data_IF_442115604756
#
_entry.id   IF_442115604756
#
_cell.length_a   1.000
_cell.length_b   1.000
_cell.length_c   1.000
_cell.angle_alpha   90.00
_cell.angle_beta   90.00
_cell.angle_gamma   90.00
#
_symmetry.space_group_name_H-M   'P 1'
#
loop_
_entity.id
_entity.type
_entity.pdbx_description
1 polymer ?
#
# COMPACT_ATOMS: atom_id res chain seq x y z
N UNK A 1 32.32 -68.93 11.27
CA UNK A 1 31.43 -68.00 11.47
C UNK A 1 32.03 -66.29 11.01
N UNK A 2 31.11 -65.91 10.16
CA UNK A 2 31.59 -64.47 9.74
C UNK A 2 30.32 -63.64 9.80
N UNK A 3 30.43 -62.85 11.04
CA UNK A 3 29.11 -61.90 11.34
C UNK A 3 29.26 -60.87 9.93
N UNK A 4 28.16 -60.21 8.81
CA UNK A 4 28.23 -59.38 8.11
C UNK A 4 27.22 -58.41 8.87
N UNK A 5 28.06 -56.80 9.47
CA UNK A 5 27.31 -56.02 10.11
C UNK A 5 26.56 -55.33 8.59
N UNK A 6 25.35 -55.34 8.71
CA UNK A 6 24.59 -54.18 7.76
C UNK A 6 23.73 -53.10 8.39
N UNK A 7 25.13 -52.09 8.02
CA UNK A 7 24.74 -50.64 8.56
C UNK A 7 23.86 -50.18 7.49
N UNK A 8 22.88 -50.02 8.12
CA UNK A 8 21.40 -49.52 7.57
C UNK A 8 21.68 -47.96 7.81
N UNK A 9 22.53 -47.21 6.30
CA UNK A 9 22.58 -45.69 5.92
C UNK A 9 20.79 -45.21 6.14
N UNK A 10 20.44 -44.88 7.19
CA UNK A 10 19.03 -43.86 7.33
C UNK A 10 19.28 -42.72 6.48
N UNK A 11 18.51 -42.63 5.00
CA UNK A 11 18.33 -41.53 4.52
C UNK A 11 17.86 -40.06 5.25
N UNK A 12 17.72 -39.52 5.73
CA UNK A 12 17.43 -38.40 6.57
C UNK A 12 16.71 -37.63 5.11
N UNK A 13 15.24 -37.83 5.09
CA UNK A 13 14.40 -36.81 4.56
C UNK A 13 14.71 -35.32 5.27
N UNK A 14 15.68 -34.47 5.17
CA UNK A 14 15.41 -33.49 5.51
C UNK A 14 14.32 -32.58 5.01
N UNK A 15 13.49 -32.23 5.11
CA UNK A 15 12.36 -31.36 4.82
C UNK A 15 12.93 -29.91 4.27
N UNK A 16 12.78 -29.83 2.84
CA UNK A 16 13.49 -28.76 2.18
C UNK A 16 12.28 -27.17 2.69
N UNK A 17 13.32 -26.51 3.85
CA UNK A 17 13.18 -25.42 4.51
C UNK A 17 12.87 -24.08 3.26
N UNK A 18 12.46 -24.10 2.19
CA UNK A 18 12.47 -23.26 1.26
C UNK A 18 10.92 -22.63 2.06
N UNK A 19 10.87 -21.89 3.44
CA UNK A 19 10.05 -20.75 2.92
C UNK A 19 9.76 -19.97 2.19
N UNK A 20 8.31 -19.89 1.90
CA UNK A 20 8.32 -19.20 0.56
C UNK A 20 9.07 -17.78 0.73
N UNK A 21 9.24 -17.36 -0.23
CA UNK A 21 10.21 -15.96 0.01
C UNK A 21 8.85 -14.94 0.22
N UNK A 22 8.72 -13.94 0.36
CA UNK A 22 8.05 -12.81 1.22
C UNK A 22 7.78 -12.24 -0.27
N UNK A 23 6.45 -12.23 -0.37
CA UNK A 23 6.39 -11.20 -1.72
C UNK A 23 6.55 -9.45 -1.39
N UNK A 24 6.66 -9.22 -2.29
CA UNK A 24 6.26 -7.44 -2.62
C UNK A 24 5.05 -7.40 -2.65
N UNK A 25 5.01 -5.77 -2.22
CA UNK A 25 3.27 -5.45 -2.56
C UNK A 25 3.60 -4.20 -2.81
N UNK A 26 2.72 -4.15 -3.94
CA UNK A 26 2.61 -2.41 -4.85
C UNK A 26 1.16 -2.32 -4.54
N UNK A 27 0.58 -1.50 -4.00
CA UNK A 27 -0.99 -0.80 -3.87
C UNK A 27 -0.57 0.72 -4.30
N UNK A 28 -1.64 0.33 -5.55
CA UNK A 28 -1.84 1.76 -6.28
C UNK A 28 -3.21 2.12 -6.50
N UNK A 29 -3.44 3.20 -6.06
CA UNK A 29 -4.49 3.92 -5.36
C UNK A 29 -5.02 5.65 -5.95
N UNK A 30 -6.06 4.92 -6.76
CA UNK A 30 -6.01 6.37 -7.62
C UNK A 30 -7.54 7.18 -6.61
N UNK A 31 -7.45 8.44 -6.85
CA UNK A 31 -8.56 8.93 -6.48
C UNK A 31 -9.52 9.68 -7.24
N UNK A 32 -11.17 10.09 -6.86
CA UNK A 32 -12.15 9.69 -7.50
C UNK A 32 -12.73 8.99 -9.09
N UNK A 33 -11.87 8.15 -9.18
CA UNK A 33 -11.65 7.15 -10.24
C UNK A 33 -12.74 5.92 -9.93
N UNK A 34 -13.84 5.64 -10.65
CA UNK A 34 -14.92 5.21 -10.29
C UNK A 34 -15.33 4.11 -11.42
N UNK A 35 -15.13 2.69 -11.08
CA UNK A 35 -15.86 1.64 -11.67
C UNK A 35 -15.95 1.74 -12.98
N UNK A 36 -17.08 3.00 -13.70
CA UNK A 36 -17.44 2.96 -14.78
C UNK A 36 -16.86 3.49 -15.53
N UNK A 37 -15.25 3.90 -15.30
CA UNK A 37 -14.10 4.44 -16.29
C UNK A 37 -13.02 3.29 -16.49
N UNK A 38 -13.53 2.00 -16.07
CA UNK A 38 -12.65 0.87 -16.11
C UNK A 38 -13.25 -0.12 -17.37
N UNK A 39 -12.48 -0.31 -17.99
CA UNK A 39 -13.26 -1.30 -19.17
C UNK A 39 -12.88 -2.69 -18.48
N UNK A 40 -12.24 -3.32 -17.70
CA UNK A 40 -12.75 -4.25 -17.11
C UNK A 40 -14.01 -4.84 -16.14
N UNK A 41 -14.02 -3.13 -15.81
CA UNK A 41 -15.74 -3.54 -15.42
C UNK A 41 -16.83 -3.04 -16.51
N UNK A 42 -16.87 -2.71 -17.59
CA UNK A 42 -17.40 -3.06 -18.70
C UNK A 42 -17.52 -1.47 -18.79
N UNK A 43 -16.72 -0.82 -18.89
CA UNK A 43 -16.64 0.93 -19.04
C UNK A 43 -17.39 0.75 -21.07
N UNK A 44 -17.65 2.05 -20.98
CA UNK A 44 -18.33 2.51 -22.47
C UNK A 44 -17.67 3.80 -22.59
N UNK A 45 -16.72 4.52 -22.07
CA UNK A 45 -16.20 5.67 -22.26
C UNK A 45 -14.46 5.63 -22.17
N UNK A 46 -13.96 4.52 -21.70
CA UNK A 46 -12.63 4.78 -21.94
C UNK A 46 -12.16 2.87 -21.60
N UNK A 47 -11.14 2.88 -22.17
CA UNK A 47 -9.89 1.58 -22.06
C UNK A 47 -9.05 1.59 -21.40
N UNK A 48 -9.18 0.74 -20.70
CA UNK A 48 -7.84 0.73 -19.82
C UNK A 48 -7.21 -0.31 -19.86
N UNK A 49 -6.35 -0.67 -20.77
CA UNK A 49 -5.74 -1.76 -21.20
C UNK A 49 -4.66 -2.27 -19.88
N UNK A 50 -4.00 -1.30 -19.17
CA UNK A 50 -2.81 -1.99 -18.13
C UNK A 50 -3.51 -2.03 -17.05
N UNK A 51 -5.08 -2.15 -16.36
CA UNK A 51 -5.42 -2.32 -14.98
C UNK A 51 -6.58 -3.96 -15.63
N UNK A 52 -6.82 -3.80 -16.95
CA UNK A 52 -7.45 -5.19 -17.56
C UNK A 52 -6.44 -6.21 -17.84
N UNK A 53 -5.29 -6.12 -17.64
CA UNK A 53 -4.10 -6.87 -17.59
C UNK A 53 -4.02 -7.33 -16.13
N UNK A 54 -4.33 -6.34 -15.22
CA UNK A 54 -4.17 -6.68 -13.50
C UNK A 54 -5.39 -7.57 -13.38
N UNK A 55 -6.96 -7.56 -14.09
CA UNK A 55 -7.69 -7.90 -13.72
C UNK A 55 -7.80 -9.63 -14.03
N UNK A 56 -7.37 -9.30 -15.74
CA UNK A 56 -7.53 -10.90 -16.30
C UNK A 56 -6.19 -11.86 -15.87
N UNK A 57 -5.36 -11.48 -15.11
CA UNK A 57 -4.21 -12.22 -14.77
C UNK A 57 -4.14 -12.23 -13.42
N UNK A 58 -4.74 -12.38 -12.31
CA UNK A 58 -5.61 -11.49 -11.13
C UNK A 58 -6.86 -11.76 -10.89
N UNK A 59 -7.66 -10.67 -9.75
CA UNK A 59 -8.26 -11.12 -9.29
C UNK A 59 -9.38 -9.39 -9.69
N UNK A 60 -10.86 -9.76 -9.88
CA UNK A 60 -11.55 -8.51 -10.15
C UNK A 60 -12.66 -8.84 -8.92
N UNK A 61 -12.70 -7.70 -8.08
CA UNK A 61 -13.50 -7.59 -7.13
C UNK A 61 -14.96 -6.67 -7.59
N UNK A 62 -16.48 -7.38 -8.04
CA UNK A 62 -17.31 -6.71 -8.66
C UNK A 62 -17.84 -6.09 -7.28
N UNK A 63 -18.13 -6.83 -5.78
CA UNK A 63 -18.11 -6.01 -4.77
C UNK A 63 -17.67 -5.28 -3.82
N UNK A 64 -16.94 -4.20 -4.19
CA UNK A 64 -15.90 -3.87 -3.07
C UNK A 64 -16.25 -2.15 -2.92
N UNK A 65 -16.76 -2.22 -1.32
CA UNK A 65 -17.33 -0.79 -1.46
C UNK A 65 -16.29 -0.17 0.17
N UNK A 66 -16.30 1.40 -0.24
CA UNK A 66 -15.46 2.34 0.76
C UNK A 66 -16.64 2.07 1.67
N UNK A 67 -16.23 2.31 2.99
CA UNK A 67 -16.94 2.37 4.33
C UNK A 67 -17.01 4.25 4.74
N UNK A 68 -16.24 5.46 3.94
CA UNK A 68 -16.71 6.37 3.58
C UNK A 68 -16.49 6.84 2.75
N UNK A 69 -17.11 7.68 1.73
CA UNK A 69 -16.94 8.13 0.26
C UNK A 69 -16.55 9.30 0.31
N UNK A 70 -15.43 9.62 1.21
CA UNK A 70 -14.29 10.91 1.41
C UNK A 70 -12.72 10.67 1.42
N UNK A 71 -12.06 11.22 0.64
CA UNK A 71 -10.66 10.64 -0.28
C UNK A 71 -9.71 10.82 1.34
N UNK A 72 -9.65 11.76 2.49
CA UNK A 72 -9.11 11.48 3.68
C UNK A 72 -9.56 10.56 4.52
N UNK A 73 -11.11 10.15 4.94
CA UNK A 73 -11.23 9.09 5.79
C UNK A 73 -11.22 7.82 4.99
N UNK A 74 -11.56 7.54 3.83
CA UNK A 74 -11.12 6.46 2.86
C UNK A 74 -10.01 6.04 3.18
N UNK A 75 -8.60 7.10 3.43
CA UNK A 75 -7.36 6.74 3.20
C UNK A 75 -7.16 6.10 4.90
N UNK A 76 -7.93 7.00 5.83
CA UNK A 76 -7.61 6.13 7.38
C UNK A 76 -8.43 4.88 7.52
N UNK A 77 -9.08 4.42 6.80
CA UNK A 77 -9.94 3.03 6.60
C UNK A 77 -9.01 2.27 5.99
N UNK A 78 -8.17 2.39 5.09
CA UNK A 78 -7.55 1.65 4.35
C UNK A 78 -6.14 0.99 5.17
N UNK A 79 -5.57 1.94 5.70
CA UNK A 79 -4.14 2.37 6.86
C UNK A 79 -4.54 1.79 7.72
N UNK A 80 -6.27 2.03 8.28
CA UNK A 80 -6.23 0.95 9.96
C UNK A 80 -6.87 -0.22 9.66
N UNK A 81 -7.52 -0.84 8.60
CA UNK A 81 -8.63 -1.24 8.70
C UNK A 81 -10.09 -1.29 9.69
N UNK A 82 -9.93 -0.24 10.12
CA UNK A 82 -11.10 0.56 10.90
C UNK A 82 -12.21 1.68 10.58
N UNK A 83 -13.43 1.44 10.57
CA UNK A 83 -14.24 1.87 10.12
C UNK A 83 -14.23 3.31 11.21
N UNK A 84 -14.38 4.94 10.11
CA UNK A 84 -14.11 6.13 10.35
C UNK A 84 -14.46 6.54 12.24
N UNK A 85 -15.48 6.28 12.66
CA UNK A 85 -15.43 6.49 14.03
C UNK A 85 -15.04 5.88 14.68
N UNK A 86 -13.95 4.60 14.79
CA UNK A 86 -12.49 3.95 15.44
C UNK A 86 -11.42 4.65 15.14
N UNK A 87 -11.56 4.79 13.88
CA UNK A 87 -9.73 5.71 13.50
C UNK A 87 -9.82 7.31 13.92
N UNK A 88 -11.11 7.43 13.77
CA UNK A 88 -10.97 9.09 14.63
C UNK A 88 -11.07 10.25 13.20
N UNK A 89 -10.72 9.44 11.91
CA UNK A 89 -10.92 10.51 11.02
C UNK A 89 -11.84 10.36 9.83
N UNK A 90 -12.96 11.27 10.25
CA UNK A 90 -14.48 11.02 9.86
C UNK A 90 -14.84 11.97 8.86
N UNK A 91 -13.60 13.04 8.54
CA UNK A 91 -14.14 14.12 7.64
C UNK A 91 -12.44 14.35 7.40
N UNK A 92 -12.65 15.38 5.94
CA UNK A 92 -11.38 16.07 5.81
C UNK A 92 -11.48 17.39 6.36
N UNK A 93 -10.46 17.66 6.51
CA UNK A 93 -9.21 18.96 7.97
C UNK A 93 -9.42 18.60 8.98
N UNK A 94 -9.27 17.12 9.62
CA UNK A 94 -9.20 16.68 10.63
C UNK A 94 -7.39 16.11 10.72
N UNK A 95 -6.51 15.87 11.66
CA UNK A 95 -5.12 15.61 11.40
C UNK A 95 -5.35 14.01 11.62
N UNK A 96 -5.09 13.14 11.32
CA UNK A 96 -5.02 11.98 11.48
C UNK A 96 -3.75 11.32 12.46
N UNK A 97 -4.48 10.29 14.09
CA UNK A 97 -3.66 10.08 15.17
C UNK A 97 -2.68 9.17 14.26
N UNK A 98 -1.59 9.59 13.60
CA UNK A 98 -0.40 8.83 13.25
C UNK A 98 0.26 7.71 14.66
N UNK A 99 -0.14 7.83 15.61
CA UNK A 99 0.86 6.95 16.88
C UNK A 99 -0.28 5.93 16.34
N UNK A 100 -1.33 5.45 15.83
CA UNK A 100 -1.96 4.11 15.97
C UNK A 100 -1.80 3.63 15.12
N UNK A 101 -2.27 2.39 15.31
CA UNK A 101 -1.86 0.97 14.65
C UNK A 101 -2.25 0.96 12.82
N UNK A 102 -1.32 0.85 11.82
CA UNK A 102 -1.29 0.52 10.65
C UNK A 102 -0.74 -0.16 9.61
N UNK A 103 -1.23 -0.72 8.61
CA UNK A 103 -1.00 -2.21 8.30
C UNK A 103 0.69 -1.72 7.73
N UNK A 104 1.10 -0.60 7.18
CA UNK A 104 2.38 -0.10 7.06
C UNK A 104 3.47 -0.67 7.68
N UNK A 105 2.95 -0.18 9.41
CA UNK A 105 4.09 0.15 10.54
C UNK A 105 4.01 -1.73 11.32
N UNK A 106 2.78 -2.79 10.54
CA UNK A 106 3.25 -3.99 11.20
C UNK A 106 3.84 -4.53 9.77
N UNK A 107 3.98 -4.17 8.53
CA UNK A 107 4.73 -4.59 7.74
C UNK A 107 5.97 -4.80 7.56
N UNK A 108 7.04 -3.34 8.58
CA UNK A 108 8.18 -2.99 8.80
C UNK A 108 8.22 -3.53 10.20
N UNK A 109 7.34 -3.86 10.59
CA UNK A 109 7.78 -4.80 11.94
C UNK A 109 8.06 -6.26 11.82
N UNK A 110 6.86 -6.89 10.58
CA UNK A 110 7.41 -8.31 9.93
C UNK A 110 8.53 -8.02 8.34
N UNK A 111 9.50 -6.87 8.59
CA UNK A 111 11.08 -7.22 8.15
C UNK A 111 10.72 -6.34 6.26
N UNK A 112 9.59 -5.76 6.27
CA UNK A 112 9.42 -4.82 4.42
C UNK A 112 9.71 -3.88 4.93
N UNK A 113 10.53 -3.00 3.61
CA UNK A 113 10.46 -1.72 3.70
C UNK A 113 9.44 -1.23 2.80
N UNK A 114 8.87 -0.11 3.47
CA UNK A 114 7.86 0.82 3.18
C UNK A 114 8.09 2.17 2.52
N UNK A 115 7.09 2.21 1.49
CA UNK A 115 7.28 3.67 0.96
C UNK A 115 5.95 3.89 0.82
N UNK A 116 5.24 5.19 0.88
CA UNK A 116 3.93 6.35 0.31
C UNK A 116 4.49 7.26 -0.68
N UNK A 117 4.42 6.94 -1.75
CA UNK A 117 4.37 8.10 -2.70
C UNK A 117 3.27 9.07 -3.68
N UNK A 118 3.12 10.35 -3.43
CA UNK A 118 1.63 10.47 -4.21
C UNK A 118 0.92 11.29 -3.25
N UNK A 119 -0.26 11.02 -2.90
CA UNK A 119 -1.64 11.53 -2.93
C UNK A 119 -1.23 10.97 -0.67
N UNK A 120 -1.27 11.95 -0.02
CA UNK A 120 -1.55 11.92 1.63
C UNK A 120 -2.87 12.07 1.91
N UNK A 121 -3.31 13.70 2.18
CA UNK A 121 -4.27 13.66 2.77
C UNK A 121 -4.82 13.67 3.83
N UNK A 122 -3.82 13.32 4.83
CA UNK A 122 -4.13 13.18 6.21
C UNK A 122 -4.03 13.99 7.56
N UNK A 123 -2.83 15.39 6.92
CA UNK A 123 -2.84 16.39 7.56
C UNK A 123 -1.68 15.82 8.54
N UNK A 124 -1.47 15.03 8.97
CA UNK A 124 -0.03 14.62 10.08
C UNK A 124 0.81 14.22 8.30
N UNK A 125 2.34 14.77 8.89
CA UNK A 125 2.93 13.50 8.32
C UNK A 125 3.27 11.91 8.51
N UNK A 126 3.75 11.19 7.28
CA UNK A 126 3.56 9.78 7.06
C UNK A 126 4.20 9.59 8.69
N UNK A 127 3.54 7.86 8.73
CA UNK A 127 4.21 7.49 9.87
C UNK A 127 4.35 5.89 9.41
N UNK A 128 5.47 5.32 9.80
CA UNK A 128 5.13 3.59 9.57
C UNK A 128 5.93 3.52 7.98
N UNK A 129 6.11 4.46 7.47
CA UNK A 129 7.14 4.34 5.94
C UNK A 129 8.58 4.97 6.75
N UNK A 130 9.39 3.71 5.93
CA UNK A 130 10.57 4.26 5.87
C UNK A 130 11.29 5.32 4.57
N UNK A 131 10.21 5.51 3.18
CA UNK A 131 10.55 6.63 2.92
C UNK A 131 9.07 7.27 2.12
N UNK A 132 8.96 8.41 2.53
CA UNK A 132 7.98 9.02 1.84
C UNK A 132 7.92 10.16 1.02
N UNK A 133 7.25 10.34 0.20
CA UNK A 133 7.68 11.82 -0.85
C UNK A 133 5.80 11.91 -1.26
N UNK A 134 5.23 12.64 -0.43
CA UNK A 134 3.96 13.35 -0.86
C UNK A 134 3.36 14.58 -0.96
N UNK A 135 1.94 14.65 -1.81
CA UNK A 135 1.93 16.05 -1.95
C UNK A 135 1.06 16.76 -0.86
N UNK A 136 1.84 18.10 -1.42
CA UNK A 136 1.36 19.09 -0.50
C UNK A 136 -0.67 19.62 -0.30
N UNK A 137 -0.99 19.31 0.28
CA UNK A 137 -2.50 18.88 -0.03
C UNK A 137 -2.91 18.28 -1.03
N UNK A 138 -3.38 18.56 -1.69
CA UNK A 138 -4.21 17.76 -2.87
C UNK A 138 -3.11 17.70 -4.53
N UNK A 139 -2.34 19.12 -3.96
CA UNK A 139 -1.02 19.16 -5.13
C UNK A 139 -1.61 19.59 -6.69
N UNK A 140 -0.83 20.41 -7.05
CA UNK A 140 -1.04 20.90 -8.16
C UNK A 140 -0.79 19.81 -9.65
N UNK A 141 -1.53 19.76 -10.49
CA UNK A 141 -0.77 18.98 -11.36
C UNK A 141 -0.15 19.10 -12.27
N UNK A 142 0.71 19.94 -12.40
CA UNK A 142 1.89 20.26 -12.84
C UNK A 142 3.17 20.58 -11.62
N UNK A 143 4.10 20.10 -11.99
CA UNK A 143 5.39 20.14 -10.99
C UNK A 143 5.05 20.18 -9.84
N UNK A 144 4.63 19.49 -9.18
CA UNK A 144 3.91 19.43 -7.34
C UNK A 144 4.98 19.54 -6.69
N UNK A 145 4.87 20.54 -5.67
CA UNK A 145 5.79 20.41 -5.11
C UNK A 145 5.57 19.50 -3.59
N UNK A 146 6.27 18.43 -3.38
CA UNK A 146 5.94 17.19 -2.03
C UNK A 146 6.74 17.24 -1.40
N UNK A 147 6.32 16.70 -0.24
CA UNK A 147 6.67 16.47 1.37
C UNK A 147 7.80 15.70 1.61
N UNK A 148 8.58 15.75 1.72
CA UNK A 148 9.55 14.22 1.98
C UNK A 148 10.45 14.74 3.64
N UNK A 149 10.86 13.56 4.18
CA UNK A 149 12.26 13.54 5.20
C UNK A 149 13.26 14.52 4.78
N UNK A 150 13.46 15.17 5.80
CA UNK A 150 14.91 16.31 5.55
C UNK A 150 15.78 15.51 6.01
N UNK A 151 16.77 16.26 6.49
CA UNK A 151 18.21 15.29 7.05
C UNK A 151 18.01 15.00 8.36
N UNK A 152 17.27 16.06 9.21
CA UNK A 152 17.11 16.27 10.37
C UNK A 152 15.81 15.08 11.06
N UNK A 153 15.15 14.45 9.92
CA UNK A 153 13.81 13.77 9.81
C UNK A 153 12.71 14.90 10.04
N UNK A 154 13.01 16.07 10.04
CA UNK A 154 12.23 16.99 10.14
C UNK A 154 11.56 16.84 8.39
N UNK A 155 10.13 17.03 8.38
CA UNK A 155 9.32 17.27 6.99
C UNK A 155 9.97 18.56 6.07
N UNK A 156 10.15 18.26 5.02
CA UNK A 156 10.80 19.49 4.13
C UNK A 156 9.71 19.35 2.58
N UNK A 157 9.75 20.29 2.08
CA UNK A 157 9.14 20.53 0.60
C UNK A 157 9.92 20.53 -0.27
N UNK A 158 10.11 19.64 -1.53
CA UNK A 158 10.80 20.06 -2.28
C UNK A 158 9.83 20.03 -3.68
N UNK A 159 10.48 21.28 -4.57
CA UNK A 159 9.92 21.43 -6.14
C UNK A 159 10.15 19.68 -7.30
N UNK A 160 9.20 19.23 -7.23
CA UNK A 160 9.52 18.25 -8.54
C UNK A 160 8.68 18.59 -10.09
N UNK A 161 9.40 17.86 -11.04
CA UNK A 161 9.57 18.04 -12.31
C UNK A 161 8.22 17.19 -12.92
N UNK A 162 7.25 17.38 -13.46
CA UNK A 162 6.26 16.08 -13.85
C UNK A 162 5.05 16.73 -13.74
N UNK A 163 4.11 15.55 -13.25
CA UNK A 163 2.70 15.28 -12.97
C UNK A 163 2.26 14.96 -12.48
N UNK A 164 1.20 15.00 -11.36
CA UNK A 164 0.31 14.32 -10.03
C UNK A 164 -0.55 13.10 -10.94
N UNK A 165 0.29 12.26 -10.55
CA UNK A 165 -0.72 10.76 -10.70
C UNK A 165 -1.61 10.98 -9.96
#
# INVERSE_FOLDING_TARGET
MKRYIITLLGLAVLPSLFAAQRPNIVFVFTDDHAAHGISAYGSKINTTPNMDRIAAEGMLFEKCYVSNAICGPSRAVILTGKHSHINGFFRNGVTFNGEQQTFPKLLRKAGYTTAIIGKWHLGSTPTGFDYYDVLKGQGPYYNPPMITAGENGKPVTKPHTGYTT
#
